data_IF_890049595048
#
_entry.id   IF_890049595048
#
_cell.length_a   1.000
_cell.length_b   1.000
_cell.length_c   1.000
_cell.angle_alpha   90.00
_cell.angle_beta   90.00
_cell.angle_gamma   90.00
#
_symmetry.space_group_name_H-M   'P 1'
#
loop_
_entity.id
_entity.type
_entity.pdbx_description
1 polymer ?
#
# COMPACT_ATOMS: atom_id res chain seq x y z
N UNK A 1 8.60 -28.25 16.13
CA UNK A 1 7.71 -28.34 14.93
C UNK A 1 8.39 -27.41 14.04
N UNK A 2 8.11 -27.20 13.04
CA UNK A 2 8.13 -26.42 11.85
C UNK A 2 7.27 -24.98 12.31
N UNK A 3 7.81 -24.07 12.26
CA UNK A 3 6.53 -22.06 12.46
C UNK A 3 5.79 -22.51 11.35
N UNK A 4 6.58 -22.34 10.47
CA UNK A 4 6.18 -22.40 9.05
C UNK A 4 5.11 -23.23 9.16
N UNK A 5 4.10 -23.13 8.22
CA UNK A 5 2.69 -23.85 7.64
C UNK A 5 2.26 -23.41 6.25
N UNK A 6 2.11 -24.26 5.78
CA UNK A 6 1.47 -24.05 3.82
C UNK A 6 -0.25 -24.23 4.05
N UNK A 7 -1.06 -24.17 5.14
CA UNK A 7 -2.38 -24.48 5.24
C UNK A 7 -2.42 -23.37 6.24
N UNK A 8 -3.77 -22.73 6.00
CA UNK A 8 -4.07 -21.35 7.11
C UNK A 8 -4.74 -22.11 8.51
N UNK A 9 -4.55 -21.70 9.47
CA UNK A 9 -5.04 -22.08 10.46
C UNK A 9 -4.39 -20.83 11.65
N UNK A 10 -5.48 -20.73 12.59
CA UNK A 10 -5.58 -19.91 13.73
C UNK A 10 -4.57 -19.64 14.02
N UNK A 11 -4.46 -20.61 14.71
CA UNK A 11 -3.18 -21.44 15.67
C UNK A 11 -1.80 -21.28 14.98
N UNK A 12 -1.43 -21.28 13.48
CA UNK A 12 -0.34 -20.90 13.27
C UNK A 12 0.20 -19.51 13.17
N UNK A 13 1.30 -19.42 14.06
CA UNK A 13 2.17 -18.35 13.92
C UNK A 13 2.40 -17.79 12.56
N UNK A 14 2.60 -19.05 11.76
CA UNK A 14 3.15 -18.11 10.00
C UNK A 14 2.78 -19.45 8.79
N UNK A 15 2.09 -18.45 8.12
CA UNK A 15 1.27 -19.21 7.27
C UNK A 15 2.10 -19.12 5.49
N UNK A 16 3.01 -20.17 4.54
CA UNK A 16 3.37 -19.30 3.92
C UNK A 16 2.62 -20.94 2.55
N UNK A 17 1.95 -19.73 1.95
CA UNK A 17 0.97 -20.79 0.57
C UNK A 17 1.58 -19.97 -0.46
N UNK A 18 1.29 -21.34 -1.29
CA UNK A 18 2.17 -21.03 -2.68
C UNK A 18 0.99 -21.89 -3.42
N UNK A 19 0.17 -20.47 -4.09
CA UNK A 19 -1.10 -20.91 -5.08
C UNK A 19 -1.78 -19.03 -5.01
N UNK A 20 -2.59 -19.18 -5.21
CA UNK A 20 -3.22 -17.86 -6.39
C UNK A 20 -4.20 -17.45 -4.36
N UNK A 21 -3.78 -15.94 -4.44
CA UNK A 21 -4.20 -15.50 -3.31
C UNK A 21 -6.10 -15.61 -2.80
N UNK A 22 -6.84 -16.39 -4.11
CA UNK A 22 -8.18 -15.75 -3.52
C UNK A 22 -8.50 -17.34 -3.01
N UNK A 23 -7.67 -18.23 -3.95
CA UNK A 23 -7.80 -19.52 -2.63
C UNK A 23 -7.52 -19.32 -1.28
N UNK A 24 -6.47 -18.75 -0.85
CA UNK A 24 -5.89 -18.72 0.87
C UNK A 24 -6.97 -17.77 1.48
N UNK A 25 -7.43 -16.89 0.80
CA UNK A 25 -8.64 -15.35 1.43
C UNK A 25 -9.89 -16.61 1.90
N UNK A 26 -10.28 -17.49 1.10
CA UNK A 26 -11.42 -18.09 1.17
C UNK A 26 -11.47 -19.09 2.13
N UNK A 27 -10.45 -19.85 3.07
CA UNK A 27 -9.61 -19.87 4.16
C UNK A 27 -9.67 -19.37 5.52
N UNK A 28 -9.56 -18.10 5.12
CA UNK A 28 -9.69 -16.52 6.43
C UNK A 28 -10.97 -16.65 6.78
N UNK A 29 -10.88 -16.62 8.05
CA UNK A 29 -12.03 -16.32 8.62
C UNK A 29 -12.53 -14.49 8.59
N UNK A 30 -13.81 -14.03 8.27
CA UNK A 30 -14.06 -12.52 8.53
C UNK A 30 -13.93 -12.22 9.70
N UNK A 31 -13.77 -10.80 9.15
CA UNK A 31 -12.84 -9.97 10.35
C UNK A 31 -12.05 -10.56 11.08
N UNK A 32 -10.72 -11.22 10.77
CA UNK A 32 -9.57 -11.65 11.52
C UNK A 32 -8.37 -11.03 10.93
N UNK A 33 -8.08 -10.27 9.87
CA UNK A 33 -6.94 -9.78 9.42
C UNK A 33 -7.16 -8.18 9.84
N UNK A 34 -5.99 -8.09 10.53
CA UNK A 34 -5.80 -6.41 10.57
C UNK A 34 -4.91 -5.76 9.70
N UNK A 35 -4.02 -6.40 8.90
CA UNK A 35 -3.22 -5.52 8.00
C UNK A 35 -3.14 -6.79 6.76
N UNK A 36 -3.55 -5.78 5.17
CA UNK A 36 -2.92 -6.39 4.17
C UNK A 36 -2.51 -5.26 3.27
N UNK A 37 -0.98 -6.31 2.88
CA UNK A 37 -0.06 -5.72 2.72
C UNK A 37 -0.19 -5.95 1.46
N UNK A 38 0.71 -5.41 -0.06
CA UNK A 38 0.32 -5.87 -1.02
C UNK A 38 1.14 -5.33 -2.11
N UNK A 39 1.45 -5.23 -3.66
CA UNK A 39 1.91 -5.05 -4.28
C UNK A 39 1.41 -6.36 -5.20
N UNK A 40 -0.11 -5.97 -6.25
CA UNK A 40 -0.36 -6.65 -7.09
C UNK A 40 0.34 -6.46 -8.78
N UNK A 41 0.23 -7.65 -9.31
CA UNK A 41 0.46 -7.47 -10.67
C UNK A 41 -0.45 -6.44 -11.37
N UNK A 42 0.38 -6.13 -12.45
CA UNK A 42 -0.11 -4.39 -12.99
C UNK A 42 -0.55 -4.40 -14.34
N UNK A 43 -0.25 -5.86 -14.92
CA UNK A 43 -0.76 -6.02 -16.23
C UNK A 43 0.26 -5.11 -17.15
N UNK A 44 1.42 -4.49 -16.94
CA UNK A 44 2.19 -4.34 -17.94
C UNK A 44 3.23 -4.59 -18.69
N UNK A 45 2.78 -6.18 -19.03
CA UNK A 45 3.81 -7.14 -19.79
C UNK A 45 5.19 -7.46 -19.21
N UNK A 46 4.94 -7.71 -17.50
CA UNK A 46 6.08 -8.70 -16.51
C UNK A 46 6.54 -9.72 -17.43
N UNK A 47 7.32 -10.71 -16.83
CA UNK A 47 7.44 -11.88 -17.53
C UNK A 47 6.99 -13.06 -16.87
N UNK A 48 6.18 -12.55 -15.11
CA UNK A 48 5.00 -13.39 -14.65
C UNK A 48 3.59 -13.20 -15.02
N UNK A 49 3.34 -12.44 -15.76
CA UNK A 49 1.92 -11.80 -16.46
C UNK A 49 1.57 -12.66 -18.03
N UNK A 50 0.41 -12.86 -17.78
CA UNK A 50 -0.21 -13.25 -19.23
C UNK A 50 -0.08 -12.26 -20.08
N UNK A 51 0.75 -12.50 -21.69
CA UNK A 51 1.09 -11.65 -22.61
C UNK A 51 -0.35 -10.78 -23.16
N UNK A 52 -1.24 -11.00 -22.62
CA UNK A 52 -2.43 -10.61 -23.55
C UNK A 52 -3.43 -9.46 -21.70
N UNK A 53 -2.50 -9.78 -20.75
CA UNK A 53 -2.84 -9.06 -19.76
C UNK A 53 -3.01 -7.58 -20.13
N UNK A 54 -4.00 -7.28 -19.97
CA UNK A 54 -4.10 -5.42 -20.34
C UNK A 54 -5.04 -4.31 -18.62
N UNK A 55 -5.53 -3.26 -19.14
CA UNK A 55 -6.21 -2.56 -17.62
C UNK A 55 -7.75 -2.78 -17.59
N UNK A 56 -8.32 -4.02 -18.50
CA UNK A 56 -9.47 -4.09 -18.47
C UNK A 56 -9.64 -5.58 -17.37
N UNK A 57 -8.53 -6.39 -17.80
CA UNK A 57 -7.95 -7.75 -16.62
C UNK A 57 -7.62 -7.66 -15.39
N UNK A 58 -6.63 -5.74 -15.49
CA UNK A 58 -6.69 -5.67 -14.15
C UNK A 58 -7.41 -5.09 -13.09
N UNK A 59 -8.59 -4.65 -13.88
CA UNK A 59 -10.10 -4.37 -12.69
C UNK A 59 -10.77 -5.12 -12.71
N UNK A 60 -10.82 -6.14 -13.39
CA UNK A 60 -11.34 -7.37 -12.97
C UNK A 60 -10.89 -8.15 -12.16
N UNK A 61 -9.59 -8.19 -12.11
CA UNK A 61 -8.82 -9.24 -11.19
C UNK A 61 -9.27 -8.41 -9.85
N UNK A 62 -9.00 -7.18 -9.83
CA UNK A 62 -9.49 -6.14 -8.65
C UNK A 62 -10.81 -6.17 -7.56
N UNK A 63 -11.66 -6.06 -9.09
CA UNK A 63 -12.88 -6.45 -8.78
C UNK A 63 -13.31 -8.10 -8.14
N UNK A 64 -13.15 -8.91 -8.76
CA UNK A 64 -12.95 -10.66 -8.59
C UNK A 64 -12.88 -10.57 -6.66
N UNK A 65 -11.69 -9.84 -6.46
CA UNK A 65 -10.81 -10.27 -5.18
C UNK A 65 -11.40 -9.07 -4.23
N UNK A 66 -12.19 -8.64 -4.49
CA UNK A 66 -11.94 -7.14 -3.26
C UNK A 66 -13.55 -7.66 -2.33
N UNK A 67 -14.57 -8.91 -2.44
CA UNK A 67 -15.50 -9.10 -1.46
C UNK A 67 -14.73 -9.93 -0.52
N UNK A 68 -13.77 -10.79 -0.78
CA UNK A 68 -12.86 -11.29 0.02
C UNK A 68 -11.75 -10.77 1.14
N UNK A 69 -11.15 -9.63 0.21
CA UNK A 69 -10.51 -8.84 1.20
C UNK A 69 -11.31 -8.20 1.85
N UNK A 70 -12.21 -7.21 1.26
CA UNK A 70 -13.31 -6.60 2.49
C UNK A 70 -13.81 -7.53 3.70
N UNK A 71 -14.07 -8.94 3.41
CA UNK A 71 -14.93 -9.91 4.29
C UNK A 71 -13.63 -10.08 5.51
N UNK A 72 -12.54 -10.55 4.67
CA UNK A 72 -11.25 -10.68 5.75
C UNK A 72 -10.87 -9.82 6.90
N UNK A 73 -10.71 -8.76 6.59
CA UNK A 73 -10.59 -7.13 6.77
C UNK A 73 -11.25 -7.00 8.40
N UNK A 74 -10.67 -6.76 9.44
CA UNK A 74 -11.25 -6.26 10.49
C UNK A 74 -12.16 -4.94 10.75
N UNK A 75 -13.21 -4.88 11.15
CA UNK A 75 -13.11 -2.84 11.45
C UNK A 75 -12.12 -2.25 12.19
N UNK A 76 -11.84 -1.44 11.44
CA UNK A 76 -10.66 -0.80 11.83
C UNK A 76 -9.07 -1.24 10.90
N UNK A 77 -9.44 -2.51 10.52
CA UNK A 77 -8.13 -2.82 9.87
C UNK A 77 -7.72 -1.99 8.58
N UNK A 78 -6.41 -2.43 8.53
CA UNK A 78 -6.01 -1.57 7.13
C UNK A 78 -5.52 -2.22 5.80
N UNK A 79 -6.16 -1.85 4.72
CA UNK A 79 -5.26 -2.18 3.54
C UNK A 79 -3.80 -1.24 2.80
N UNK A 80 -2.86 -1.56 2.67
CA UNK A 80 -2.17 -0.39 1.84
C UNK A 80 -1.40 -1.28 1.00
N UNK A 81 -2.26 -1.12 -0.29
CA UNK A 81 -1.77 -1.49 -2.00
C UNK A 81 -1.44 -0.70 -2.27
N UNK A 82 -0.09 -0.87 -2.98
CA UNK A 82 1.35 -0.37 -3.99
C UNK A 82 0.67 -0.92 -5.18
N UNK A 83 0.77 0.50 -5.85
CA UNK A 83 0.48 0.28 -7.18
C UNK A 83 1.01 1.31 -8.22
N UNK A 84 2.14 1.32 -9.70
CA UNK A 84 2.25 2.32 -10.01
C UNK A 84 1.38 2.68 -11.35
N UNK A 85 1.76 2.86 -12.69
CA UNK A 85 0.79 3.41 -14.02
C UNK A 85 1.04 2.10 -14.81
N UNK A 86 0.12 2.28 -15.05
CA UNK A 86 0.37 1.84 -17.00
C UNK A 86 0.05 3.06 -18.16
N UNK A 87 1.42 2.27 -19.12
CA UNK A 87 1.34 2.85 -20.15
C UNK A 87 0.86 2.81 -21.39
N UNK A 88 -0.19 2.95 -21.90
CA UNK A 88 -0.53 2.51 -23.40
C UNK A 88 -0.93 3.72 -24.25
N UNK A 89 -0.03 3.43 -25.49
CA UNK A 89 -0.61 4.31 -26.76
C UNK A 89 0.01 5.95 -26.39
N UNK A 90 1.29 5.76 -25.34
CA UNK A 90 1.79 6.94 -25.33
C UNK A 90 0.60 7.84 -23.84
N UNK A 91 -0.40 7.55 -23.68
CA UNK A 91 -1.37 7.71 -22.60
C UNK A 91 -0.70 7.03 -21.10
N UNK A 92 -0.88 7.58 -20.17
CA UNK A 92 -0.51 6.94 -18.78
C UNK A 92 -1.84 6.74 -18.29
N UNK A 93 -2.17 5.71 -17.83
CA UNK A 93 -3.35 5.38 -16.92
C UNK A 93 -2.74 4.92 -15.58
N UNK A 94 -3.43 5.80 -14.21
CA UNK A 94 -2.63 5.94 -13.37
C UNK A 94 -3.86 4.74 -12.16
N UNK A 95 -2.85 3.82 -12.30
CA UNK A 95 -3.41 2.51 -11.05
C UNK A 95 -4.23 2.68 -10.06
N UNK A 96 -3.38 3.82 -9.34
CA UNK A 96 -3.75 4.33 -8.14
C UNK A 96 -5.51 4.30 -7.94
N UNK A 97 -5.82 5.28 -8.96
CA UNK A 97 -6.72 6.04 -9.55
C UNK A 97 -8.27 4.59 -9.84
N UNK A 98 -7.54 3.75 -10.78
CA UNK A 98 -8.26 2.51 -10.91
C UNK A 98 -8.61 1.85 -9.22
N UNK A 99 -7.93 1.45 -8.95
CA UNK A 99 -7.77 0.65 -7.61
C UNK A 99 -8.70 1.46 -6.66
N UNK A 100 -8.33 2.65 -6.19
CA UNK A 100 -9.13 3.67 -5.43
C UNK A 100 -11.03 3.92 -5.93
N UNK A 101 -10.85 3.56 -7.53
CA UNK A 101 -12.56 3.46 -7.33
C UNK A 101 -13.23 2.25 -7.32
N UNK A 102 -12.42 1.25 -7.52
CA UNK A 102 -12.74 0.27 -7.16
C UNK A 102 -13.58 -0.42 -5.88
N UNK A 103 -12.60 0.20 -4.76
CA UNK A 103 -12.53 -0.22 -3.64
C UNK A 103 -13.29 0.69 -2.71
N UNK A 104 -13.51 1.72 -3.06
CA UNK A 104 -14.46 2.81 -2.41
C UNK A 104 -15.75 3.13 -3.16
N UNK A 105 -16.24 2.78 -4.46
CA UNK A 105 -17.69 2.52 -5.18
C UNK A 105 -17.83 0.85 -4.58
N UNK A 106 -17.19 -0.08 -4.24
CA UNK A 106 -17.96 -1.12 -3.89
C UNK A 106 -17.72 -1.83 -2.39
N UNK A 107 -17.88 -0.18 -1.74
CA UNK A 107 -17.69 -0.40 -0.29
C UNK A 107 -18.96 1.02 0.29
N UNK A 108 -19.20 1.63 -0.56
CA UNK A 108 -19.86 2.56 -0.32
C UNK A 108 -21.43 2.26 0.38
N UNK A 109 -21.92 1.15 0.40
CA UNK A 109 -23.04 1.29 0.96
C UNK A 109 -23.04 0.39 2.35
N UNK A 110 -21.59 -0.12 2.78
CA UNK A 110 -21.49 -0.94 3.69
C UNK A 110 -22.00 -0.24 4.92
N UNK A 111 -21.51 -0.70 5.99
CA UNK A 111 -21.81 -0.79 7.08
C UNK A 111 -20.94 0.56 7.57
N UNK A 112 -19.10 -0.33 7.41
CA UNK A 112 -18.35 -0.14 7.84
C UNK A 112 -17.18 0.20 5.99
N UNK A 113 -17.72 1.56 5.34
CA UNK A 113 -16.48 1.27 4.06
C UNK A 113 -15.35 1.63 4.14
N UNK A 114 -14.57 1.52 2.97
CA UNK A 114 -13.21 1.73 2.98
C UNK A 114 -13.27 3.59 2.44
N UNK A 115 -12.23 3.36 3.47
CA UNK A 115 -11.84 4.69 3.52
C UNK A 115 -10.36 5.08 3.24
N UNK A 116 -10.19 6.15 2.65
CA UNK A 116 -9.07 6.35 2.36
C UNK A 116 -8.39 7.47 2.96
N UNK A 117 -7.13 6.86 3.73
CA UNK A 117 -6.35 7.59 4.52
C UNK A 117 -5.30 8.55 3.97
N UNK A 118 -4.55 8.23 3.52
CA UNK A 118 -3.50 8.91 2.50
C UNK A 118 -3.26 7.74 1.25
N UNK A 119 -2.74 8.78 0.24
CA UNK A 119 -2.09 8.13 -0.96
C UNK A 119 -0.79 8.70 -0.55
N UNK A 120 0.54 7.62 -0.29
CA UNK A 120 1.41 7.76 -0.67
C UNK A 120 2.78 7.60 -1.59
N UNK A 121 3.53 8.46 -1.25
CA UNK A 121 4.27 8.67 -2.98
C UNK A 121 5.57 7.88 -2.62
N UNK A 122 5.82 6.62 -2.45
CA UNK A 122 7.31 6.04 -2.78
C UNK A 122 7.96 6.35 -3.93
N UNK A 123 8.46 7.07 -3.67
CA UNK A 123 10.07 7.85 -4.80
C UNK A 123 11.05 6.85 -4.73
N UNK A 124 12.19 6.44 -5.53
CA UNK A 124 13.11 5.73 -5.56
C UNK A 124 13.92 6.09 -6.58
N UNK A 125 13.83 7.21 -7.34
CA UNK A 125 15.29 8.01 -7.82
C UNK A 125 15.51 7.48 -9.19
N UNK A 126 15.62 6.37 -9.40
CA UNK A 126 16.10 6.04 -10.82
C UNK A 126 14.92 4.99 -11.45
N UNK A 127 15.16 4.61 -12.89
CA UNK A 127 14.06 3.95 -13.69
C UNK A 127 14.43 4.10 -15.56
N UNK A 128 13.63 3.64 -15.83
CA UNK A 128 14.00 4.33 -17.53
C UNK A 128 13.42 5.53 -18.22
N UNK A 129 14.07 6.04 -18.74
CA UNK A 129 13.91 7.16 -19.63
C UNK A 129 13.28 7.47 -20.43
N UNK A 130 12.05 8.73 -20.16
CA UNK A 130 11.33 8.33 -21.81
C UNK A 130 11.69 10.08 -21.95
N UNK A 131 11.26 9.59 -23.15
CA UNK A 131 12.01 11.11 -24.27
C UNK A 131 10.52 11.71 -24.74
N UNK A 132 9.16 11.44 -24.36
CA UNK A 132 8.14 12.25 -24.74
C UNK A 132 7.18 12.85 -23.40
N UNK A 133 7.62 12.43 -22.49
CA UNK A 133 7.05 13.13 -21.08
C UNK A 133 8.22 12.65 -19.79
N UNK A 134 7.60 13.60 -19.07
CA UNK A 134 8.56 13.11 -17.68
C UNK A 134 8.75 11.62 -17.18
N UNK A 135 9.86 11.63 -16.47
CA UNK A 135 9.98 9.46 -16.28
C UNK A 135 10.04 9.57 -15.36
N UNK A 136 8.51 8.84 -14.71
CA UNK A 136 8.18 8.41 -13.69
C UNK A 136 9.55 7.93 -12.87
N UNK A 137 9.44 8.40 -11.47
CA UNK A 137 9.99 8.13 -10.50
C UNK A 137 9.88 7.64 -9.12
N UNK A 138 7.89 7.39 -9.12
CA UNK A 138 7.59 6.82 -7.91
C UNK A 138 6.35 5.98 -8.57
N UNK A 139 5.99 5.28 -7.03
CA UNK A 139 4.84 4.43 -7.12
C UNK A 139 3.83 5.06 -6.19
N UNK A 140 2.76 4.49 -5.85
CA UNK A 140 1.49 4.97 -5.07
C UNK A 140 1.07 4.11 -4.54
N UNK A 141 1.15 4.23 -2.61
CA UNK A 141 0.32 3.13 -1.97
C UNK A 141 -0.57 3.44 -1.22
N UNK A 142 -1.46 3.33 -1.50
CA UNK A 142 -3.19 3.48 -0.92
C UNK A 142 -3.24 2.90 -0.04
N UNK A 143 -3.19 3.47 1.33
CA UNK A 143 -4.13 3.34 2.93
C UNK A 143 -5.23 3.72 3.18
N UNK A 144 -5.89 2.49 2.86
CA UNK A 144 -7.47 2.40 3.22
C UNK A 144 -7.33 1.68 4.39
N UNK A 145 -8.73 2.29 5.46
CA UNK A 145 -9.24 1.52 6.50
C UNK A 145 -10.57 1.40 6.55
N UNK A 146 -10.83 0.13 7.30
CA UNK A 146 -12.51 -0.25 6.94
C UNK A 146 -12.78 0.26 8.08
N UNK A 147 -13.66 1.14 7.86
CA UNK A 147 -14.63 2.34 8.55
C UNK A 147 -13.82 3.51 9.05
N UNK A 148 -14.16 4.09 10.16
CA UNK A 148 -13.68 5.49 10.76
C UNK A 148 -12.64 4.80 11.42
N UNK A 149 -12.73 4.12 12.14
CA UNK A 149 -11.41 4.00 13.08
C UNK A 149 -10.11 2.81 12.51
N UNK A 150 -9.05 3.73 13.21
CA UNK A 150 -7.80 3.10 12.65
C UNK A 150 -6.72 3.24 13.67
N UNK A 151 -5.55 2.12 13.73
CA UNK A 151 -4.89 2.24 14.82
C UNK A 151 -3.19 2.94 13.45
N UNK A 152 -3.13 3.95 14.23
CA UNK A 152 -2.13 5.11 13.56
C UNK A 152 -1.47 5.25 15.04
N UNK A 153 -0.24 4.33 15.11
CA UNK A 153 0.54 4.61 16.58
C UNK A 153 1.66 6.03 16.07
N UNK A 154 1.64 7.00 15.74
CA UNK A 154 2.40 8.26 15.60
C UNK A 154 3.59 8.01 16.10
N UNK A 155 3.35 7.89 18.05
CA UNK A 155 5.13 7.99 18.63
C UNK A 155 6.23 7.19 17.72
N UNK A 156 5.59 5.91 17.58
CA UNK A 156 6.54 4.77 16.62
C UNK A 156 6.94 5.08 15.12
N UNK A 157 6.31 6.04 14.66
CA UNK A 157 6.95 6.14 13.21
C UNK A 157 7.59 7.74 12.99
N UNK A 158 7.70 8.43 14.28
CA UNK A 158 8.24 9.68 14.53
C UNK A 158 9.50 9.80 13.86
N UNK A 159 10.00 10.81 12.74
CA UNK A 159 11.50 11.01 12.49
C UNK A 159 11.92 12.14 13.18
N UNK A 160 12.50 12.32 12.95
CA UNK A 160 13.52 13.87 13.72
C UNK A 160 12.98 15.23 13.11
N UNK A 161 12.91 16.28 13.95
CA UNK A 161 12.89 17.30 13.63
C UNK A 161 13.77 18.12 12.75
N UNK A 162 13.34 18.62 11.77
CA UNK A 162 14.19 19.73 10.51
C UNK A 162 15.12 20.55 11.16
N UNK A 163 14.15 21.15 12.64
CA UNK A 163 14.81 21.82 13.37
C UNK A 163 14.64 21.72 14.59
N UNK A 164 15.38 21.22 15.56
CA UNK A 164 15.44 21.11 16.81
C UNK A 164 15.58 22.42 17.76
N UNK A 165 14.86 22.64 18.58
CA UNK A 165 15.28 23.62 19.20
C UNK A 165 14.08 24.93 19.13
N UNK A 166 13.86 24.60 17.74
CA UNK A 166 12.63 25.73 17.22
C UNK A 166 11.85 26.26 18.12
N UNK A 167 11.55 27.25 18.78
CA UNK A 167 10.77 27.90 19.59
C UNK A 167 9.08 28.65 19.02
N UNK A 168 8.27 28.52 19.41
CA UNK A 168 6.85 29.66 18.96
C UNK A 168 7.48 30.54 18.70
N UNK A 169 6.89 31.50 17.88
CA UNK A 169 7.17 33.26 17.51
C UNK A 169 5.96 33.58 17.70
N UNK A 170 4.72 33.29 17.99
CA UNK A 170 3.52 34.08 18.19
C UNK A 170 2.61 32.82 18.97
N UNK A 171 1.44 33.61 19.49
CA UNK A 171 0.43 33.46 20.17
C UNK A 171 1.13 32.75 21.68
N UNK A 172 -0.02 32.31 22.50
CA UNK A 172 0.18 32.02 23.72
C UNK A 172 1.23 30.81 24.21
N UNK A 173 1.84 30.02 22.97
CA UNK A 173 3.10 29.26 23.41
C UNK A 173 4.51 30.02 22.50
N UNK A 174 4.39 31.40 23.05
CA UNK A 174 5.56 32.33 22.32
C UNK A 174 6.89 31.59 23.24
N UNK A 175 7.67 31.43 22.87
CA UNK A 175 9.48 30.88 23.83
C UNK A 175 9.45 29.87 23.86
N UNK A 176 8.16 28.51 23.83
CA UNK A 176 8.42 27.27 24.19
C UNK A 176 8.29 26.64 22.89
N UNK A 177 9.29 25.18 23.36
CA UNK A 177 9.56 24.65 21.70
C UNK A 177 8.38 24.39 21.34
N UNK A 178 8.59 24.83 19.70
CA UNK A 178 7.06 24.29 18.58
C UNK A 178 7.33 23.17 18.01
N UNK A 179 8.17 21.90 18.68
CA UNK A 179 8.01 20.50 18.25
C UNK A 179 7.92 19.81 19.00
N UNK A 180 7.21 18.58 18.55
CA UNK A 180 7.20 17.44 20.04
C UNK A 180 8.70 16.69 19.97
N UNK A 181 8.93 16.20 21.42
CA UNK A 181 10.44 16.18 21.66
C UNK A 181 11.11 14.63 20.51
N UNK A 182 9.47 13.98 20.69
CA UNK A 182 10.05 12.30 20.09
C UNK A 182 10.10 12.84 18.80
N UNK A 183 9.85 14.25 18.05
CA UNK A 183 10.07 14.03 16.49
C UNK A 183 8.62 14.52 15.98
N UNK A 184 9.15 15.00 14.65
CA UNK A 184 7.52 15.02 13.79
C UNK A 184 7.15 14.20 13.46
N UNK A 185 5.85 13.99 12.90
CA UNK A 185 4.98 13.11 12.13
C UNK A 185 5.77 12.90 10.34
N UNK A 186 6.15 11.91 10.12
CA UNK A 186 6.73 11.69 8.96
C UNK A 186 5.71 12.04 7.72
N UNK A 187 6.37 12.56 6.68
CA UNK A 187 5.58 12.82 5.32
C UNK A 187 5.15 11.29 4.62
N UNK A 188 3.61 11.65 3.98
CA UNK A 188 3.36 10.82 2.85
C UNK A 188 4.32 10.94 1.81
N UNK A 189 5.46 11.31 1.36
CA UNK A 189 6.29 10.92 0.91
C UNK A 189 7.67 10.80 1.02
N UNK A 190 7.61 9.26 0.88
CA UNK A 190 8.91 8.17 0.89
C UNK A 190 10.22 8.13 0.08
N UNK A 191 11.13 8.48 0.14
CA UNK A 191 12.66 8.35 -0.97
C UNK A 191 13.05 6.96 -0.10
N UNK A 192 12.59 5.82 -1.08
CA UNK A 192 13.18 4.64 -0.39
C UNK A 192 13.72 3.86 -1.50
N UNK A 193 15.06 3.74 -1.84
CA UNK A 193 15.76 3.43 -3.01
C UNK A 193 15.34 2.00 -3.42
N UNK A 194 14.54 1.30 -4.41
CA UNK A 194 14.47 0.14 -4.45
C UNK A 194 15.90 -0.57 -4.82
N UNK A 195 15.88 -1.83 -4.60
CA UNK A 195 16.94 -3.28 -4.71
C UNK A 195 17.20 -3.19 -6.01
N UNK A 196 18.62 -2.97 -6.56
CA UNK A 196 19.66 -2.47 -8.02
C UNK A 196 19.46 -4.17 -8.13
N UNK A 197 19.59 -4.38 -9.61
CA UNK A 197 19.85 -5.41 -9.44
C UNK A 197 21.19 -6.45 -9.18
N UNK A 198 22.60 -5.44 -8.84
CA UNK A 198 23.14 -6.23 -8.26
C UNK A 198 23.92 -6.15 -6.52
N UNK A 199 22.45 -6.14 -6.10
CA UNK A 199 22.43 -5.77 -4.31
C UNK A 199 22.20 -7.01 -4.14
N UNK A 200 22.81 -7.39 -3.42
CA UNK A 200 22.81 -8.50 -2.20
C UNK A 200 21.62 -9.26 -2.17
N UNK A 201 20.32 -8.30 -1.78
CA UNK A 201 18.87 -8.82 -1.74
C UNK A 201 18.50 -9.00 -2.97
N UNK A 202 18.65 -9.08 -3.95
CA UNK A 202 18.44 -9.24 -5.18
C UNK A 202 17.68 -10.65 -5.49
N UNK A 203 16.63 -11.16 -5.65
CA UNK A 203 16.04 -12.38 -5.69
C UNK A 203 16.28 -12.39 -7.34
N UNK A 204 15.57 -13.57 -7.85
CA UNK A 204 14.88 -14.06 -9.50
C UNK A 204 13.95 -13.27 -9.56
N UNK A 205 13.00 -12.57 -8.93
CA UNK A 205 11.81 -11.86 -9.24
C UNK A 205 11.66 -10.56 -9.23
#
# INVERSE_FOLDING_TARGET
MSIIKRKFNESNRLTLFNGDCSELLKSIPSNSVDLIITSPPYCIGKAYEDPHDDIKTFKKQHEDIFDDLYRVLKTGGSICWQVGYHVSDQCVIPLDYVVYNIFTSRSANFENPLILRNRIIWTFGHGLNSTKRFSGRHEMILWFTKGEQSVFNLDDVRVPQKYPGKKSYKGPNKGNLSGNPLGKNPSDVWDIPNVKAMHVEKTDH
#
